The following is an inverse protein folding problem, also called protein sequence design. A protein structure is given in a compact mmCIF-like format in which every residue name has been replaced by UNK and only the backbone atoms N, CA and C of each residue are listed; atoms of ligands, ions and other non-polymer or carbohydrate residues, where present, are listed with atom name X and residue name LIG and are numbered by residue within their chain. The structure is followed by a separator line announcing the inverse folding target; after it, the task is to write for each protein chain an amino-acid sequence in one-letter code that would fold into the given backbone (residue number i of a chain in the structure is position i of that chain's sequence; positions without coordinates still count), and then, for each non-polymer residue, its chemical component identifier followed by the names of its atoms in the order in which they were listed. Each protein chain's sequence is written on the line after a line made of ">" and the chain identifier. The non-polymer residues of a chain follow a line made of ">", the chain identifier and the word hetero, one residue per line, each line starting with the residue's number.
data_IF_543393979957
#
_entry.id   IF_543393979957
#
_cell.length_a   1.000
_cell.length_b   1.000
_cell.length_c   1.000
_cell.angle_alpha   90.00
_cell.angle_beta   90.00
_cell.angle_gamma   90.00
#
_symmetry.space_group_name_H-M   'P 1'
#
loop_
_entity.id
_entity.type
_entity.pdbx_description
1 polymer ?
#
# COMPACT_ATOMS: atom_id res chain seq x y z
N UNK A 1 -13.05 -36.87 4.23
CA UNK A 1 -14.22 -38.16 3.89
C UNK A 1 -14.59 -38.48 5.05
N UNK A 2 -15.79 -38.73 5.61
CA UNK A 2 -16.26 -39.00 6.85
C UNK A 2 -16.05 -40.67 7.13
N UNK A 3 -16.05 -41.06 8.78
CA UNK A 3 -15.52 -42.80 8.52
C UNK A 3 -17.41 -43.03 9.08
N UNK A 4 -17.64 -44.19 8.66
CA UNK A 4 -18.77 -45.02 9.29
C UNK A 4 -19.63 -44.38 10.42
N UNK A 5 -20.63 -44.98 10.54
CA UNK A 5 -21.50 -44.47 12.06
C UNK A 5 -21.47 -43.26 11.94
N UNK A 6 -22.18 -42.62 11.01
CA UNK A 6 -22.86 -41.04 10.82
C UNK A 6 -21.46 -40.37 11.57
N UNK A 7 -20.40 -40.61 11.08
CA UNK A 7 -19.33 -39.05 11.91
C UNK A 7 -19.11 -38.49 10.46
N UNK A 8 -18.98 -37.17 10.88
CA UNK A 8 -18.83 -35.70 9.61
C UNK A 8 -17.05 -35.99 9.43
N UNK A 9 -16.85 -35.86 8.37
CA UNK A 9 -15.31 -36.03 8.19
C UNK A 9 -14.73 -34.64 8.70
N UNK A 10 -13.39 -34.76 9.29
CA UNK A 10 -12.87 -33.26 9.45
C UNK A 10 -12.80 -31.89 8.20
N UNK A 11 -13.36 -30.71 8.75
CA UNK A 11 -13.50 -29.83 7.98
C UNK A 11 -11.63 -29.54 7.37
N UNK A 12 -11.47 -28.86 6.46
CA UNK A 12 -10.16 -27.99 6.65
C UNK A 12 -10.13 -26.63 6.72
N UNK A 13 -9.05 -26.69 7.48
CA UNK A 13 -9.14 -25.36 8.40
C UNK A 13 -8.95 -23.72 6.74
N UNK A 14 -9.38 -22.62 7.58
CA UNK A 14 -9.20 -21.40 6.67
C UNK A 14 -8.00 -20.54 6.65
N UNK A 15 -6.95 -20.75 5.31
CA UNK A 15 -6.47 -19.71 5.03
C UNK A 15 -6.06 -18.32 5.21
N UNK A 16 -5.45 -17.97 6.14
CA UNK A 16 -5.40 -16.56 6.51
C UNK A 16 -3.73 -16.19 5.90
N UNK A 17 -3.87 -15.04 4.69
CA UNK A 17 -2.74 -14.68 4.50
C UNK A 17 -3.17 -13.02 5.51
N UNK A 18 -1.52 -13.03 5.76
CA UNK A 18 -1.43 -11.43 6.33
C UNK A 18 -0.84 -10.42 5.49
N UNK A 19 -1.59 -9.51 4.90
CA UNK A 19 -0.89 -8.47 4.21
C UNK A 19 -0.45 -7.09 4.80
N UNK A 20 0.28 -6.33 4.46
CA UNK A 20 0.14 -4.67 4.98
C UNK A 20 -1.37 -3.97 4.22
N UNK A 21 -1.20 -3.03 5.28
CA UNK A 21 -2.78 -2.32 5.43
C UNK A 21 -2.46 -1.41 3.70
N UNK A 22 -3.60 -1.08 3.00
CA UNK A 22 -3.44 -0.28 1.79
C UNK A 22 -3.24 -1.33 0.69
N UNK A 23 -3.32 -2.56 1.12
CA UNK A 23 -3.39 -3.93 -0.14
C UNK A 23 -4.49 -3.68 -0.90
N UNK A 24 -4.61 -3.63 -1.97
CA UNK A 24 -5.78 -3.65 -3.01
C UNK A 24 -5.74 -5.46 -3.43
N UNK A 25 -6.76 -5.99 -3.54
CA UNK A 25 -6.94 -7.28 -3.96
C UNK A 25 -7.38 -7.11 -5.58
N UNK A 26 -6.41 -8.05 -6.15
CA UNK A 26 -7.51 -7.80 -7.90
C UNK A 26 -7.51 -9.14 -8.38
N UNK A 27 -8.72 -9.89 -8.41
CA UNK A 27 -8.64 -10.85 -9.44
C UNK A 27 -7.79 -10.90 -10.82
N UNK A 28 -7.16 -11.78 -10.93
CA UNK A 28 -6.35 -11.39 -11.54
C UNK A 28 -6.75 -11.78 -13.16
N UNK A 29 -7.36 -12.96 -13.26
CA UNK A 29 -8.24 -13.85 -14.42
C UNK A 29 -9.49 -12.90 -15.18
N UNK A 30 -9.50 -12.03 -14.01
CA UNK A 30 -11.21 -11.07 -14.40
C UNK A 30 -10.98 -9.95 -14.28
N UNK A 31 -9.50 -9.22 -13.66
CA UNK A 31 -9.51 -7.77 -13.38
C UNK A 31 -10.07 -7.06 -12.51
N UNK A 32 -10.86 -7.67 -11.63
CA UNK A 32 -12.02 -7.20 -10.98
C UNK A 32 -11.36 -6.95 -9.58
N UNK A 33 -11.36 -6.04 -8.65
CA UNK A 33 -10.71 -5.46 -8.10
C UNK A 33 -11.92 -6.17 -6.90
N UNK A 34 -11.67 -6.56 -5.69
CA UNK A 34 -12.08 -7.88 -5.21
C UNK A 34 -12.64 -7.14 -3.62
N UNK A 35 -11.38 -6.32 -3.15
CA UNK A 35 -11.33 -5.30 -2.13
C UNK A 35 -9.92 -4.44 -2.05
N UNK A 36 -9.86 -3.15 -0.78
CA UNK A 36 -9.15 -2.90 -0.51
C UNK A 36 -8.88 -2.98 0.83
N UNK A 37 -8.14 -3.51 1.81
CA UNK A 37 -7.49 -3.58 2.76
C UNK A 37 -6.95 -2.27 3.83
N UNK A 38 -7.92 -1.34 4.31
CA UNK A 38 -7.04 0.33 4.27
C UNK A 38 -7.47 0.56 6.05
N UNK A 39 -7.54 -0.85 6.87
CA UNK A 39 -7.59 -0.37 8.16
C UNK A 39 -6.76 -1.94 9.04
N UNK A 40 -6.02 -2.01 9.83
CA UNK A 40 -5.47 -2.80 10.50
C UNK A 40 -7.18 -4.25 11.08
N UNK A 41 -6.58 -4.79 10.75
CA UNK A 41 -7.16 -6.23 11.54
C UNK A 41 -8.76 -6.44 10.24
N UNK A 42 -9.00 -5.76 8.75
CA UNK A 42 -9.74 -5.59 8.64
C UNK A 42 -9.43 -7.37 7.87
N UNK A 43 -10.75 -7.66 7.35
CA UNK A 43 -10.66 -9.34 6.65
C UNK A 43 -11.74 -9.24 5.30
N UNK A 44 -10.92 -9.67 4.33
CA UNK A 44 -11.77 -9.93 3.07
C UNK A 44 -11.81 -11.43 2.68
N UNK A 45 -12.59 -11.92 2.67
CA UNK A 45 -13.04 -13.61 2.21
C UNK A 45 -12.99 -13.61 0.48
N UNK A 46 -12.01 -13.82 -0.61
CA UNK A 46 -11.39 -13.93 -1.40
C UNK A 46 -11.97 -15.28 -2.32
N UNK A 47 -12.26 -16.26 -1.19
CA UNK A 47 -12.63 -17.89 -2.01
C UNK A 47 -13.36 -18.74 -0.94
N UNK A 48 -14.26 -19.19 -1.12
CA UNK A 48 -14.85 -19.83 -0.54
C UNK A 48 -14.62 -21.63 -0.46
N UNK A 49 -14.58 -22.41 0.28
CA UNK A 49 -14.38 -23.48 0.65
C UNK A 49 -15.90 -24.14 -0.19
N UNK A 50 -15.60 -25.56 -0.69
CA UNK A 50 -16.33 -26.43 -1.00
C UNK A 50 -17.87 -27.06 -0.01
N UNK A 51 -18.27 -27.03 -0.41
CA UNK A 51 -19.65 -27.47 0.68
C UNK A 51 -19.26 -29.40 0.72
N UNK A 52 -19.80 -29.62 1.59
CA UNK A 52 -19.27 -31.13 2.33
C UNK A 52 -20.25 -32.35 1.50
N UNK A 53 -19.93 -33.15 1.61
CA UNK A 53 -21.13 -34.37 0.63
C UNK A 53 -21.78 -34.84 1.64
N UNK A 54 -22.98 -35.07 1.18
CA UNK A 54 -23.80 -35.81 2.39
C UNK A 54 -24.00 -37.83 1.70
N UNK A 55 -23.56 -37.96 3.29
CA UNK A 55 -23.62 -39.12 3.50
C UNK A 55 -25.68 -40.27 3.25
N UNK A 56 -25.18 -41.39 2.99
CA UNK A 56 -26.48 -42.02 2.78
C UNK A 56 -27.35 -41.76 4.19
N UNK A 57 -27.09 -41.69 5.75
CA UNK A 57 -27.59 -41.23 6.60
C UNK A 57 -28.32 -40.33 6.72
N UNK A 58 -28.11 -39.50 5.99
CA UNK A 58 -29.43 -38.20 5.73
C UNK A 58 -30.53 -38.76 4.65
N UNK A 59 -30.49 -39.13 3.99
CA UNK A 59 -31.45 -39.90 3.08
C UNK A 59 -31.98 -40.86 3.51
N UNK A 60 -32.12 -41.50 5.01
CA UNK A 60 -33.64 -42.04 5.68
C UNK A 60 -34.30 -41.46 5.96
N UNK A 61 -35.38 -42.04 5.18
CA UNK A 61 -37.04 -42.17 5.31
C UNK A 61 -37.64 -43.31 5.94
N UNK A 62 -39.01 -42.88 6.84
CA UNK A 62 -39.72 -43.99 6.98
C UNK A 62 -40.29 -45.01 6.23
N UNK A 63 -40.30 -44.95 4.67
CA UNK A 63 -40.21 -45.66 3.46
C UNK A 63 -38.56 -46.43 2.81
N UNK A 64 -37.27 -45.59 3.27
CA UNK A 64 -36.18 -46.39 2.94
C UNK A 64 -35.46 -46.01 3.81
N UNK A 65 -35.46 -47.08 4.91
CA UNK A 65 -34.90 -47.42 5.89
C UNK A 65 -33.00 -47.60 5.88
N UNK A 66 -32.75 -47.58 4.60
CA UNK A 66 -31.23 -48.11 4.22
C UNK A 66 -31.01 -47.67 3.18
N UNK A 67 -30.76 -46.46 2.46
CA UNK A 67 -30.54 -45.63 1.88
C UNK A 67 -29.44 -46.05 0.98
N UNK A 68 -29.01 -46.52 0.00
CA UNK A 68 -27.41 -45.94 -0.47
C UNK A 68 -27.19 -45.15 -1.53
N UNK A 69 -28.29 -44.08 -1.51
CA UNK A 69 -27.66 -42.52 -2.02
C UNK A 69 -26.56 -41.57 -1.35
N UNK A 70 -25.74 -41.31 -1.61
CA UNK A 70 -24.54 -39.89 -1.46
C UNK A 70 -24.88 -39.41 -2.13
N UNK A 71 -24.40 -38.03 -1.96
CA UNK A 71 -24.03 -36.85 -2.48
C UNK A 71 -22.72 -36.11 -2.11
N UNK A 72 -21.52 -36.53 -3.42
CA UNK A 72 -20.48 -36.01 -3.27
C UNK A 72 -20.28 -34.39 -2.82
N UNK A 73 -19.53 -33.86 -1.94
CA UNK A 73 -19.09 -32.90 -1.77
C UNK A 73 -18.44 -31.74 -3.04
N UNK A 74 -18.84 -30.72 -3.09
CA UNK A 74 -18.43 -29.92 -4.19
C UNK A 74 -16.97 -29.21 -4.14
N UNK A 75 -16.43 -28.91 -5.37
CA UNK A 75 -15.11 -27.91 -5.21
C UNK A 75 -15.43 -26.75 -4.23
N UNK A 76 -14.45 -26.36 -3.69
CA UNK A 76 -14.34 -24.84 -3.51
C UNK A 76 -13.88 -24.03 -4.79
N UNK A 77 -14.19 -22.42 -4.25
CA UNK A 77 -13.77 -21.27 -4.95
C UNK A 77 -12.22 -21.43 -5.52
N UNK A 78 -11.66 -21.07 -6.39
CA UNK A 78 -9.78 -20.90 -6.49
C UNK A 78 -10.37 -19.86 -7.73
N UNK A 79 -9.18 -18.92 -7.03
CA UNK A 79 -8.98 -17.89 -7.92
C UNK A 79 -7.20 -17.30 -7.40
N UNK A 80 -7.28 -16.84 -8.73
CA UNK A 80 -5.59 -16.27 -9.02
C UNK A 80 -6.01 -14.56 -8.75
N UNK A 81 -5.00 -14.19 -7.45
CA UNK A 81 -5.14 -13.10 -7.02
C UNK A 81 -3.49 -12.04 -7.35
N UNK A 82 -3.90 -11.07 -7.58
CA UNK A 82 -2.78 -10.10 -7.54
C UNK A 82 -3.51 -9.56 -6.19
N UNK A 83 -1.96 -8.88 -5.47
CA UNK A 83 -2.13 -8.28 -4.46
C UNK A 83 -1.61 -6.98 -5.11
N UNK A 84 -1.94 -5.63 -4.96
CA UNK A 84 -1.25 -4.30 -5.07
C UNK A 84 -1.05 -3.83 -3.99
N UNK A 85 0.13 -3.49 -3.65
CA UNK A 85 0.46 -3.16 -1.99
C UNK A 85 0.38 -0.78 -2.57
N UNK A 86 -0.77 -0.07 -2.46
CA UNK A 86 -0.71 0.89 -3.20
C UNK A 86 -0.17 1.64 -1.63
N UNK A 87 1.36 1.83 -1.59
CA UNK A 87 1.89 2.61 -0.76
C UNK A 87 1.77 3.80 -0.38
N UNK A 88 0.65 3.79 1.47
CA UNK A 88 0.72 5.23 1.82
C UNK A 88 1.91 5.58 2.56
N UNK A 89 2.53 6.47 1.76
CA UNK A 89 3.36 6.76 2.75
C UNK A 89 2.84 8.01 3.49
N UNK A 90 3.27 7.63 4.96
CA UNK A 90 2.58 8.88 5.78
C UNK A 90 2.71 10.05 5.95
N UNK A 91 4.29 10.14 5.61
CA UNK A 91 5.12 11.31 5.49
C UNK A 91 5.99 11.81 4.11
N UNK A 92 5.30 12.59 2.96
CA UNK A 92 5.98 13.36 2.16
C UNK A 92 7.69 14.09 2.28
N UNK A 93 8.45 13.78 1.86
CA UNK A 93 9.27 15.07 1.36
C UNK A 93 9.54 15.42 0.45
N UNK A 94 8.92 17.11 0.49
CA UNK A 94 9.05 17.85 -0.46
C UNK A 94 10.98 18.85 -0.38
N UNK A 95 11.15 19.30 -1.19
CA UNK A 95 12.79 19.67 -1.38
C UNK A 95 13.21 20.05 -2.74
N UNK A 96 14.13 21.79 -2.80
CA UNK A 96 14.75 21.62 -4.29
C UNK A 96 15.43 19.80 -4.39
N UNK A 97 16.26 19.61 -5.83
CA UNK A 97 17.41 19.00 -6.05
C UNK A 97 18.60 18.86 -5.10
N UNK A 98 18.91 18.02 -4.54
CA UNK A 98 20.11 17.85 -3.42
C UNK A 98 20.21 18.91 -2.09
N UNK A 99 18.61 18.80 -1.74
CA UNK A 99 18.30 19.16 -0.60
C UNK A 99 18.72 18.34 0.86
N UNK A 100 19.06 17.03 0.58
CA UNK A 100 19.23 15.96 1.32
C UNK A 100 18.18 15.16 1.34
N UNK A 101 17.11 14.71 0.40
CA UNK A 101 15.68 14.25 0.79
C UNK A 101 16.17 13.09 1.06
N UNK A 102 16.72 12.03 -0.12
CA UNK A 102 17.11 10.95 -0.51
C UNK A 102 18.14 11.03 1.10
N UNK A 103 19.20 11.21 1.57
CA UNK A 103 20.18 10.75 2.47
C UNK A 103 19.32 10.95 3.78
N UNK A 104 18.33 12.04 3.96
CA UNK A 104 17.47 11.76 5.05
C UNK A 104 16.95 10.78 5.01
N UNK A 105 16.31 10.11 4.10
CA UNK A 105 15.54 8.91 4.31
C UNK A 105 16.57 7.78 4.48
N UNK A 106 17.89 7.70 3.93
CA UNK A 106 19.06 6.93 4.49
C UNK A 106 19.46 6.99 5.83
N UNK A 107 19.09 7.78 6.75
CA UNK A 107 19.47 8.13 7.54
C UNK A 107 18.77 7.79 8.52
N UNK A 108 17.24 7.65 8.38
CA UNK A 108 16.44 8.01 9.70
C UNK A 108 15.67 6.04 8.92
N UNK A 109 15.79 5.91 8.17
CA UNK A 109 15.24 4.33 7.46
C UNK A 109 15.64 3.28 8.51
N UNK A 110 14.60 2.57 9.36
CA UNK A 110 15.86 1.26 9.56
C UNK A 110 15.75 0.03 9.26
N UNK A 111 15.23 -0.12 7.69
CA UNK A 111 15.60 -1.03 6.55
C UNK A 111 16.70 -0.04 5.61
N UNK A 112 17.31 -0.70 4.88
CA UNK A 112 17.84 -0.33 3.20
C UNK A 112 16.64 0.00 2.87
N UNK A 113 16.51 1.59 2.51
CA UNK A 113 15.55 2.27 1.95
C UNK A 113 15.22 1.31 0.49
N UNK A 114 13.95 1.03 -0.06
CA UNK A 114 13.63 0.35 -1.33
C UNK A 114 13.29 1.57 -2.44
N UNK A 115 13.73 1.52 -3.58
CA UNK A 115 13.59 1.76 -4.30
C UNK A 115 12.42 1.32 -4.90
N UNK A 116 11.08 1.98 -5.39
CA UNK A 116 10.19 1.38 -5.57
C UNK A 116 9.84 1.76 -6.90
N UNK A 117 9.86 0.48 -7.99
CA UNK A 117 9.88 0.73 -9.36
C UNK A 117 8.06 0.59 -9.32
N UNK A 118 7.35 1.83 -9.90
CA UNK A 118 6.38 1.59 -10.21
C UNK A 118 6.06 2.10 -11.65
N UNK A 119 5.48 0.62 -11.86
CA UNK A 119 5.15 0.64 -13.76
C UNK A 119 4.45 2.37 -14.30
N UNK A 120 3.85 2.97 -13.47
CA UNK A 120 3.15 4.28 -13.89
C UNK A 120 4.12 5.41 -13.58
N UNK A 121 5.53 5.49 -13.43
CA UNK A 121 6.44 6.37 -12.83
C UNK A 121 7.41 6.63 -13.64
N UNK A 122 7.67 7.67 -13.99
CA UNK A 122 9.13 8.09 -15.07
C UNK A 122 9.92 8.45 -13.75
N UNK A 123 9.40 9.09 -12.91
CA UNK A 123 10.67 9.06 -11.52
C UNK A 123 10.47 8.06 -10.35
N UNK A 124 11.74 7.37 -10.28
CA UNK A 124 11.29 6.45 -8.95
C UNK A 124 11.22 7.26 -7.52
N UNK A 125 10.42 6.88 -6.65
CA UNK A 125 10.54 7.47 -5.71
C UNK A 125 11.41 6.97 -4.43
N UNK A 126 11.71 7.25 -3.73
CA UNK A 126 12.79 6.42 -2.55
C UNK A 126 11.63 6.34 -1.55
N UNK A 127 11.13 5.06 -0.74
CA UNK A 127 10.93 4.61 0.17
C UNK A 127 11.59 4.53 1.53
N UNK A 128 11.55 5.26 2.59
CA UNK A 128 12.02 4.53 3.80
C UNK A 128 11.08 4.04 4.94
N UNK A 129 11.01 3.00 5.39
CA UNK A 129 10.32 2.78 7.21
C UNK A 129 11.17 3.12 8.38
N UNK A 130 10.59 3.89 9.34
CA UNK A 130 10.91 4.79 10.14
C UNK A 130 10.30 4.11 11.43
N UNK A 131 10.94 3.30 12.23
CA UNK A 131 10.89 2.93 13.71
C UNK A 131 11.09 3.44 14.71
N UNK A 132 9.85 3.86 15.29
CA UNK A 132 9.97 5.00 15.93
C UNK A 132 9.68 4.01 17.98
N UNK A 133 9.21 2.71 17.63
CA UNK A 133 9.33 2.06 18.98
C UNK A 133 9.75 0.34 18.49
N UNK A 134 9.31 -0.20 18.88
CA UNK A 134 8.91 -1.68 18.89
C UNK A 134 7.58 -2.54 17.64
N UNK A 135 6.38 -1.35 18.03
CA UNK A 135 5.60 -1.99 17.87
C UNK A 135 4.85 -0.37 16.42
N UNK A 136 5.50 0.36 16.48
CA UNK A 136 5.37 2.04 16.32
C UNK A 136 6.23 2.10 14.65
N UNK A 137 5.94 1.89 13.46
CA UNK A 137 6.45 2.72 12.34
C UNK A 137 5.84 3.58 11.64
N UNK A 138 6.06 4.08 10.75
CA UNK A 138 5.58 5.06 9.64
C UNK A 138 6.97 5.02 8.66
N UNK A 139 5.77 5.24 6.93
CA UNK A 139 6.77 5.26 6.02
C UNK A 139 6.66 6.60 5.71
N UNK A 140 8.08 6.99 5.12
CA UNK A 140 8.53 8.04 4.58
C UNK A 140 8.69 7.90 3.40
N UNK A 141 8.14 8.69 2.06
CA UNK A 141 8.15 8.99 0.29
C UNK A 141 8.75 10.26 0.11
N UNK A 142 9.87 10.11 -0.72
CA UNK A 142 10.56 11.25 -1.62
C UNK A 142 9.55 11.20 -2.25
N UNK A 143 9.29 12.78 -2.73
CA UNK A 143 8.43 13.44 -3.87
C UNK A 143 9.06 13.93 -5.04
N UNK A 144 9.79 12.80 -5.61
CA UNK A 144 10.67 13.41 -7.26
C UNK A 144 9.80 14.32 -7.86
N UNK A 145 10.19 15.41 -8.59
CA UNK A 145 10.06 15.97 -9.36
C UNK A 145 9.29 17.30 -9.62
N UNK A 146 8.85 17.92 -7.98
CA UNK A 146 8.39 19.19 -7.58
C UNK A 146 9.77 19.85 -8.01
N UNK A 147 10.12 20.33 -9.16
CA UNK A 147 10.97 21.39 -9.47
C UNK A 147 10.26 22.68 -10.06
N UNK A 148 10.44 23.82 -9.93
CA UNK A 148 9.74 24.88 -10.34
C UNK A 148 9.65 24.43 -11.80
N UNK A 149 8.56 24.87 -12.20
CA UNK A 149 7.91 24.33 -13.98
C UNK A 149 7.54 22.95 -14.26
N UNK A 150 7.91 21.89 -13.18
CA UNK A 150 7.62 20.73 -13.73
C UNK A 150 5.96 20.35 -14.02
N UNK A 151 5.16 21.03 -13.26
CA UNK A 151 3.85 21.11 -13.53
C UNK A 151 2.74 21.20 -15.00
N UNK A 152 4.04 21.84 -15.68
CA UNK A 152 3.57 22.20 -17.30
C UNK A 152 4.26 21.11 -17.79
N UNK A 153 4.81 20.56 -17.53
CA UNK A 153 6.01 18.78 -18.36
C UNK A 153 4.96 17.91 -17.87
N UNK A 154 5.05 17.08 -18.95
CA UNK A 154 4.62 15.40 -18.93
C UNK A 154 5.28 14.49 -18.13
N UNK A 155 5.67 15.04 -17.10
CA UNK A 155 7.13 14.85 -15.69
C UNK A 155 6.72 13.60 -14.63
N UNK A 156 5.61 13.88 -14.08
CA UNK A 156 4.96 13.28 -12.96
C UNK A 156 3.12 12.87 -13.19
N UNK A 157 3.98 11.07 -13.27
CA UNK A 157 3.05 10.40 -13.26
C UNK A 157 1.58 10.84 -12.84
N UNK A 158 0.27 11.55 -12.89
CA UNK A 158 -0.87 12.01 -12.44
C UNK A 158 -1.12 10.98 -11.16
N UNK A 159 -0.95 8.95 -11.48
CA UNK A 159 -1.28 8.51 -10.57
C UNK A 159 -0.09 8.27 -9.33
N UNK A 160 1.02 8.76 -9.02
CA UNK A 160 2.06 8.41 -8.36
C UNK A 160 1.26 9.60 -7.27
N UNK A 161 0.73 11.02 -7.50
CA UNK A 161 0.35 11.89 -7.00
C UNK A 161 -0.96 11.60 -6.44
N UNK A 162 -1.97 10.60 -6.77
CA UNK A 162 -2.98 10.06 -6.34
C UNK A 162 -2.76 9.46 -4.63
N UNK A 163 -1.42 8.66 -5.04
CA UNK A 163 -1.16 7.71 -3.88
C UNK A 163 -0.84 8.55 -2.94
N UNK A 164 -0.16 10.15 -3.22
CA UNK A 164 0.75 10.77 -2.01
C UNK A 164 -0.58 11.92 -1.32
N UNK A 165 -1.58 11.97 -2.08
CA UNK A 165 -2.61 12.24 -1.50
C UNK A 165 -3.42 11.85 0.03
N UNK A 166 -2.42 10.81 0.59
CA UNK A 166 -2.83 10.36 0.92
C UNK A 166 -1.62 10.39 2.60
N UNK A 167 -1.06 11.46 2.12
CA UNK A 167 0.22 11.52 3.30
C UNK A 167 -0.29 12.48 4.27
N UNK A 168 0.09 11.95 5.77
CA UNK A 168 -1.22 13.13 6.68
C UNK A 168 -0.17 14.34 7.09
N UNK A 169 1.44 14.38 6.94
CA UNK A 169 2.51 15.38 6.93
C UNK A 169 3.29 15.83 5.75
N UNK A 170 3.64 16.76 5.46
CA UNK A 170 4.79 17.20 4.66
C UNK A 170 5.86 17.65 5.20
N UNK A 171 7.43 17.33 5.08
CA UNK A 171 8.44 17.41 5.46
C UNK A 171 9.09 18.31 4.54
N UNK A 172 9.33 19.61 4.09
CA UNK A 172 9.95 20.29 3.31
C UNK A 172 11.35 20.46 3.78
N UNK A 173 12.37 20.06 3.08
CA UNK A 173 13.70 20.25 3.29
C UNK A 173 14.47 21.28 2.25
N UNK A 174 14.80 22.35 3.22
CA UNK A 174 15.82 23.37 2.72
C UNK A 174 16.95 23.19 2.74
N UNK A 175 17.83 23.19 1.90
CA UNK A 175 19.30 23.54 2.13
C UNK A 175 19.30 25.11 2.17
N UNK A 176 19.91 25.40 2.90
CA UNK A 176 20.39 26.97 3.59
C UNK A 176 21.68 27.40 2.59
N UNK A 177 22.38 26.22 2.73
CA UNK A 177 23.83 26.87 1.76
C UNK A 177 23.73 26.47 0.06
N UNK A 178 22.04 26.74 -0.83
CA UNK A 178 22.64 25.60 -1.82
C UNK A 178 23.64 26.31 -2.92
N UNK A 179 24.42 25.31 -3.90
CA UNK A 179 25.63 25.13 -4.19
C UNK A 179 25.49 26.60 -5.45
N UNK A 180 24.41 26.67 -6.26
CA UNK A 180 24.25 27.51 -7.22
C UNK A 180 23.91 28.98 -6.60
N UNK A 181 24.14 29.47 -4.95
CA UNK A 181 24.00 30.58 -4.69
C UNK A 181 21.73 30.83 -4.72
N UNK A 182 21.32 30.34 -4.99
CA UNK A 182 19.74 30.67 -5.25
C UNK A 182 19.54 30.80 -3.31
N UNK A 183 18.34 31.99 -3.61
CA UNK A 183 18.15 32.20 -2.26
C UNK A 183 17.18 30.87 -1.67
N UNK A 184 17.41 30.63 0.02
CA UNK A 184 16.75 29.50 0.29
C UNK A 184 15.03 29.91 0.59
N UNK A 185 15.04 30.92 0.81
CA UNK A 185 13.38 31.55 0.92
C UNK A 185 12.74 31.91 -0.37
N UNK A 186 13.66 32.06 -1.67
CA UNK A 186 13.12 31.80 -2.66
C UNK A 186 12.66 30.82 -3.32
N UNK A 187 13.20 29.27 -2.45
CA UNK A 187 13.69 28.37 -3.18
C UNK A 187 12.20 27.69 -2.65
N UNK A 188 11.80 27.96 -1.03
CA UNK A 188 10.97 27.36 -0.55
C UNK A 188 9.25 27.90 -1.18
N UNK A 189 9.64 28.87 -1.58
CA UNK A 189 8.24 29.40 -2.20
C UNK A 189 7.40 28.97 -3.32
N UNK A 190 8.92 28.90 -4.21
CA UNK A 190 8.80 28.30 -5.52
C UNK A 190 8.40 26.97 -5.23
N UNK A 191 8.81 26.02 -4.26
CA UNK A 191 7.83 24.38 -4.30
C UNK A 191 6.37 24.79 -3.91
N UNK A 192 5.82 25.34 -2.88
CA UNK A 192 4.98 25.53 -2.45
C UNK A 192 3.96 25.86 -3.64
N UNK A 193 4.18 26.97 -4.67
CA UNK A 193 3.60 27.18 -5.74
C UNK A 193 3.13 25.96 -6.78
N UNK A 194 4.44 25.49 -6.88
CA UNK A 194 4.30 24.06 -7.72
C UNK A 194 3.48 22.91 -7.17
N UNK A 195 3.50 22.91 -6.10
CA UNK A 195 2.99 21.87 -4.72
C UNK A 195 1.20 22.49 -5.49
N UNK A 196 1.17 23.62 -4.83
CA UNK A 196 -0.46 23.73 -5.11
C UNK A 196 -0.93 23.89 -6.40
N UNK A 197 -0.20 24.70 -7.66
CA UNK A 197 -0.35 24.19 -8.90
C UNK A 197 -0.89 21.83 -9.46
N UNK A 198 -0.13 21.58 -8.42
CA UNK A 198 -0.27 20.17 -8.83
C UNK A 198 -0.83 19.52 -7.71
N UNK A 199 -1.34 19.67 -6.88
CA UNK A 199 -2.54 19.40 -5.94
C UNK A 199 -3.12 19.74 -4.92
N UNK A 200 -3.87 20.64 -5.06
CA UNK A 200 -4.58 21.65 -3.69
C UNK A 200 -4.80 20.89 -2.57
N UNK A 201 -5.10 19.87 -2.22
CA UNK A 201 -5.41 18.99 -1.64
C UNK A 201 -3.78 18.27 -1.00
N UNK A 202 -2.40 18.23 -1.47
CA UNK A 202 -1.35 17.93 -0.90
C UNK A 202 -0.83 19.03 -0.36
N UNK A 203 -1.12 20.33 -0.89
CA UNK A 203 -0.84 21.52 -0.53
C UNK A 203 -1.42 21.83 0.89
N UNK A 204 -2.60 21.49 1.03
CA UNK A 204 -3.24 21.90 2.32
C UNK A 204 -2.68 21.01 3.65
N UNK A 205 -2.33 19.80 3.35
CA UNK A 205 -1.64 18.83 4.37
C UNK A 205 -0.41 19.83 5.61
N UNK A 206 -0.16 19.42 6.56
CA UNK A 206 0.52 20.13 7.87
C UNK A 206 2.09 20.08 6.76
N UNK A 207 2.61 20.94 6.90
CA UNK A 207 3.65 21.18 6.63
C UNK A 207 4.99 21.59 7.11
N UNK A 208 5.71 20.76 7.74
CA UNK A 208 7.50 21.02 8.95
C UNK A 208 8.55 21.62 7.65
N UNK A 209 8.92 23.03 8.24
CA UNK A 209 9.86 22.98 7.20
C UNK A 209 10.91 22.27 8.04
N UNK A 210 12.41 21.75 7.30
CA UNK A 210 13.64 21.52 7.65
C UNK A 210 14.79 22.20 7.18
N UNK A 211 15.12 22.90 7.76
CA UNK A 211 16.93 23.66 7.25
C UNK A 211 17.71 22.80 7.44
N UNK A 212 18.32 22.31 6.48
CA UNK A 212 19.42 21.24 6.08
C UNK A 212 20.99 21.74 5.82
N UNK A 213 21.75 21.17 5.81
CA UNK A 213 23.02 21.60 5.58
C UNK A 213 23.70 23.40 6.95
N UNK A 214 22.53 22.73 8.01
CA UNK A 214 23.39 24.03 8.95
C UNK A 214 24.96 23.66 9.58
N UNK A 215 25.93 22.78 9.26
CA UNK A 215 27.25 22.61 9.08
C UNK A 215 27.93 23.06 8.24
N UNK A 216 27.53 23.79 7.53
CA UNK A 216 28.22 24.32 5.76
C UNK A 216 28.49 26.01 6.23
N UNK A 217 27.51 26.65 7.54
CA UNK A 217 27.81 27.81 8.13
C UNK A 217 29.07 27.98 9.24
#
# INVERSE_FOLDING_TARGET
>A
SGSGANCTGHGGDDLVLDVPVGTTVIDEDTGEVLGDLTKTGQKLLVAQGGFHGIGNARFKSSVNRAPRQTKPGQPGESRNLRLELKVLADVGLLGMPNAGKSTLIHAISSARPKVADYPFTTLVPNLGVVSVSKMRSFVVADIPGLIPGAAKGAGLGIRFLKHLTRTKLLLHLVDIMPPDGSDPAANVLAIEEELKAFSPTLAARPRWLILNKLDLI
#
